data_IF_910509296704
#
_entry.id   IF_910509296704
#
_cell.length_a   1.000
_cell.length_b   1.000
_cell.length_c   1.000
_cell.angle_alpha   90.00
_cell.angle_beta   90.00
_cell.angle_gamma   90.00
#
_symmetry.space_group_name_H-M   'P 1'
#
loop_
_entity.id
_entity.type
_entity.pdbx_description
1 polymer ?
#
# COMPACT_ATOMS: atom_id res chain seq x y z
N UNK A 1 -10.74 7.39 26.31
CA UNK A 1 -12.18 6.56 26.62
C UNK A 1 -12.76 6.97 25.19
N UNK A 2 -13.07 5.79 24.44
CA UNK A 2 -13.88 6.35 23.43
C UNK A 2 -15.02 5.49 23.50
N UNK A 3 -16.23 6.14 23.31
CA UNK A 3 -17.84 5.63 23.23
C UNK A 3 -18.09 4.94 22.35
N UNK A 4 -18.20 3.49 21.98
CA UNK A 4 -19.28 3.12 20.93
C UNK A 4 -20.24 3.25 20.46
N UNK A 5 -20.44 3.92 19.49
CA UNK A 5 -21.88 3.45 18.50
C UNK A 5 -22.42 2.41 17.83
N UNK A 6 -23.23 1.58 18.49
CA UNK A 6 -23.26 0.39 17.58
C UNK A 6 -24.72 0.75 16.87
N UNK A 7 -24.79 0.31 15.24
CA UNK A 7 -26.44 0.48 14.76
C UNK A 7 -26.50 -0.97 14.65
N UNK A 8 -27.77 -1.88 15.49
CA UNK A 8 -27.94 -2.95 15.13
C UNK A 8 -29.36 -2.46 14.26
N UNK A 9 -29.35 -3.70 13.04
CA UNK A 9 -30.44 -4.31 12.62
C UNK A 9 -30.09 -5.59 12.31
N UNK A 10 -31.57 -6.28 12.84
CA UNK A 10 -31.76 -7.30 13.32
C UNK A 10 -31.69 -9.07 12.29
N UNK A 11 -31.23 -9.91 12.64
CA UNK A 11 -31.90 -11.24 12.20
C UNK A 11 -32.40 -11.76 11.43
N UNK A 12 -31.68 -13.07 10.80
CA UNK A 12 -32.32 -13.77 10.18
C UNK A 12 -32.26 -15.39 10.85
N UNK A 13 -32.27 -16.54 11.45
CA UNK A 13 -32.05 -17.12 11.71
C UNK A 13 -32.11 -18.38 10.92
N UNK A 14 -31.69 -19.27 10.20
CA UNK A 14 -30.58 -20.22 9.54
C UNK A 14 -30.11 -20.97 10.01
N UNK A 15 -30.56 -22.26 10.56
CA UNK A 15 -29.53 -23.36 11.29
C UNK A 15 -28.88 -24.16 10.23
N UNK A 16 -28.01 -23.80 9.93
CA UNK A 16 -26.75 -24.99 9.32
C UNK A 16 -25.65 -24.10 9.74
N UNK A 17 -24.74 -25.64 10.60
CA UNK A 17 -23.48 -25.37 10.96
C UNK A 17 -22.25 -25.83 9.77
N UNK A 18 -22.63 -24.97 9.17
CA UNK A 18 -21.12 -25.40 8.60
C UNK A 18 -20.04 -24.38 8.64
N UNK A 19 -19.23 -24.06 9.36
CA UNK A 19 -18.48 -23.21 9.62
C UNK A 19 -17.43 -23.58 8.22
N UNK A 20 -17.70 -22.66 7.31
CA UNK A 20 -17.51 -21.53 6.05
C UNK A 20 -15.88 -21.04 6.93
N UNK A 21 -14.62 -21.87 7.40
CA UNK A 21 -13.52 -21.67 7.31
C UNK A 21 -13.02 -21.24 6.30
N UNK A 22 -13.53 -19.66 5.72
CA UNK A 22 -12.72 -18.82 4.71
C UNK A 22 -11.68 -19.21 4.72
N UNK A 23 -10.40 -19.66 4.29
CA UNK A 23 -9.11 -19.77 4.88
C UNK A 23 -8.70 -18.17 4.72
N UNK A 24 -8.04 -17.94 5.62
CA UNK A 24 -7.49 -16.58 6.08
C UNK A 24 -6.90 -16.25 4.66
N UNK A 25 -6.97 -15.10 4.22
CA UNK A 25 -6.73 -14.11 3.09
C UNK A 25 -5.02 -14.08 3.39
N UNK A 26 -4.09 -14.79 2.53
CA UNK A 26 -2.53 -14.28 2.82
C UNK A 26 -2.01 -13.64 2.16
N UNK A 27 -1.64 -12.73 2.10
CA UNK A 27 -1.00 -11.42 1.76
C UNK A 27 0.76 -11.59 1.12
N UNK A 28 0.87 -11.41 -0.17
CA UNK A 28 2.21 -11.32 -0.01
C UNK A 28 2.49 -9.87 0.18
N UNK A 29 3.22 -9.30 0.19
CA UNK A 29 3.88 -8.07 0.77
C UNK A 29 5.75 -7.72 0.70
N UNK A 30 5.49 -7.60 -0.91
CA UNK A 30 7.14 -7.49 -1.60
C UNK A 30 7.45 -5.68 -0.78
N UNK A 31 8.60 -5.68 -0.57
CA UNK A 31 9.07 -4.34 0.12
C UNK A 31 10.44 -4.25 -1.02
N UNK A 32 10.43 -2.62 -1.49
CA UNK A 32 11.49 -2.39 -2.39
C UNK A 32 12.16 -1.25 -1.15
N UNK A 33 14.03 -1.40 -1.52
CA UNK A 33 14.70 -0.93 -0.75
C UNK A 33 15.44 -0.02 -2.15
N UNK A 34 16.05 1.03 -1.84
CA UNK A 34 16.66 1.44 -2.95
C UNK A 34 18.42 1.11 -2.63
N UNK A 35 18.31 0.49 -1.83
CA UNK A 35 20.10 -0.01 -1.79
C UNK A 35 20.40 -0.84 -2.55
N UNK A 36 21.78 -0.91 -2.87
CA UNK A 36 22.06 -1.44 -3.93
C UNK A 36 23.11 -2.90 -3.31
N UNK A 37 23.10 -2.67 -1.85
CA UNK A 37 23.34 -4.15 -1.00
C UNK A 37 22.17 -5.08 -0.77
N UNK A 38 22.38 -6.36 -0.76
CA UNK A 38 21.45 -7.08 -0.29
C UNK A 38 20.96 -7.12 0.99
N UNK A 39 20.95 -5.90 1.99
CA UNK A 39 20.65 -5.80 3.21
C UNK A 39 19.37 -5.75 3.17
N UNK A 40 18.86 -5.22 2.59
CA UNK A 40 17.44 -4.54 2.44
C UNK A 40 17.18 -3.62 3.91
N UNK A 41 18.57 -2.79 4.27
CA UNK A 41 19.01 -1.76 5.30
C UNK A 41 17.42 -0.70 4.92
N UNK A 42 17.71 0.15 6.24
CA UNK A 42 16.95 1.77 6.14
C UNK A 42 14.91 1.52 6.00
N UNK A 43 14.97 2.35 5.29
CA UNK A 43 13.19 2.82 5.07
C UNK A 43 12.98 2.63 3.80
N UNK A 44 12.16 1.42 3.36
CA UNK A 44 11.53 1.25 2.24
C UNK A 44 10.86 2.61 1.37
N UNK A 45 11.31 2.35 -0.13
CA UNK A 45 10.49 3.62 -0.69
C UNK A 45 9.20 2.93 -0.96
N UNK A 46 9.40 1.87 -1.44
CA UNK A 46 7.74 1.58 -1.64
C UNK A 46 7.28 0.16 -1.21
N UNK A 47 6.01 -0.53 -0.80
CA UNK A 47 5.64 -1.47 -0.97
C UNK A 47 4.04 -1.93 -1.54
N UNK A 48 4.20 -3.08 -1.84
CA UNK A 48 3.35 -4.01 -2.84
C UNK A 48 2.48 -5.19 -1.95
N UNK A 49 1.45 -4.90 -2.21
CA UNK A 49 0.50 -5.76 -1.33
C UNK A 49 -0.55 -6.90 -2.38
N UNK A 50 -0.46 -7.77 -2.53
CA UNK A 50 -0.89 -8.50 -3.27
C UNK A 50 -1.68 -10.07 -2.28
N UNK A 51 -3.09 -10.05 -2.86
CA UNK A 51 -3.28 -11.51 -2.53
C UNK A 51 -2.84 -12.32 -2.97
N UNK A 52 -2.28 -13.96 -2.44
CA UNK A 52 -0.96 -14.78 -2.28
C UNK A 52 -1.12 -16.17 -1.81
N UNK A 53 -2.17 -17.11 -1.99
CA UNK A 53 -2.02 -18.19 -1.29
C UNK A 53 -1.28 -19.15 -1.07
N UNK A 54 -0.57 -19.00 -2.50
CA UNK A 54 1.04 -19.41 -2.71
C UNK A 54 1.99 -18.75 -2.12
N UNK A 55 2.06 -17.65 -1.46
CA UNK A 55 2.90 -17.01 -0.67
C UNK A 55 4.47 -17.46 -0.38
N UNK A 56 5.19 -17.15 -1.31
CA UNK A 56 6.58 -17.75 -0.73
C UNK A 56 7.51 -16.35 -0.14
N UNK A 57 7.85 -16.63 0.99
CA UNK A 57 8.79 -15.80 1.61
C UNK A 57 10.10 -15.61 0.72
N UNK A 58 10.65 -14.37 0.45
CA UNK A 58 12.22 -13.95 -0.21
C UNK A 58 12.90 -12.85 0.69
N UNK A 59 14.29 -13.76 1.24
CA UNK A 59 15.11 -12.91 1.44
C UNK A 59 15.19 -11.33 0.76
N UNK A 60 16.05 -10.59 1.78
CA UNK A 60 16.85 -10.00 0.53
C UNK A 60 17.53 -9.65 -0.48
N UNK A 61 17.25 -9.61 -1.68
CA UNK A 61 17.81 -10.23 -3.40
C UNK A 61 17.56 -8.55 -3.99
N UNK A 62 18.49 -8.74 -5.19
CA UNK A 62 17.85 -7.60 -6.24
C UNK A 62 16.47 -7.74 -6.57
N UNK A 63 16.64 -6.77 -6.85
CA UNK A 63 14.37 -6.61 -7.38
C UNK A 63 14.67 -7.97 -8.71
N UNK A 64 13.68 -8.99 -8.60
CA UNK A 64 13.59 -9.51 -9.43
C UNK A 64 12.93 -9.17 -10.57
N UNK A 65 12.92 -9.63 -11.92
CA UNK A 65 12.14 -9.36 -13.24
C UNK A 65 12.46 -7.80 -14.09
N UNK A 66 13.20 -7.09 -13.27
CA UNK A 66 14.06 -5.80 -13.72
C UNK A 66 12.87 -4.69 -13.68
N UNK A 67 12.01 -4.63 -13.09
CA UNK A 67 10.23 -3.75 -13.33
C UNK A 67 10.82 -2.63 -12.02
N UNK A 68 11.83 -3.03 -11.49
CA UNK A 68 12.35 -2.40 -10.33
C UNK A 68 14.03 -2.00 -9.91
N UNK A 69 14.25 -0.58 -9.53
CA UNK A 69 15.79 -1.00 -9.20
C UNK A 69 15.91 -1.13 -7.50
N UNK A 70 16.56 -1.50 -7.05
CA UNK A 70 17.59 -1.54 -5.95
C UNK A 70 17.03 -3.14 -5.54
N UNK A 71 16.62 -3.35 -4.32
CA UNK A 71 16.88 -4.56 -4.13
C UNK A 71 15.19 -4.62 -3.32
N UNK A 72 14.54 -5.83 -2.91
CA UNK A 72 13.69 -6.49 -2.40
C UNK A 72 13.05 -7.51 -1.55
N UNK A 73 12.32 -7.64 -0.60
CA UNK A 73 12.39 -8.75 0.26
C UNK A 73 10.83 -9.12 0.23
N UNK A 74 10.23 -10.45 0.15
CA UNK A 74 8.48 -10.62 0.90
C UNK A 74 8.54 -11.42 2.12
N UNK A 75 7.34 -10.59 2.49
CA UNK A 75 6.77 -11.22 3.56
C UNK A 75 5.53 -12.26 3.48
N UNK A 76 5.28 -13.11 3.82
CA UNK A 76 3.43 -13.51 3.67
C UNK A 76 3.25 -13.46 5.50
N UNK A 77 1.86 -12.19 5.22
CA UNK A 77 1.08 -12.04 6.39
C UNK A 77 -0.60 -11.79 6.14
N UNK A 78 -0.98 -12.56 7.16
CA UNK A 78 -2.42 -12.34 6.84
C UNK A 78 -3.14 -10.82 7.52
N UNK A 79 -1.75 -9.79 7.97
CA UNK A 79 -2.25 -8.66 8.44
C UNK A 79 -0.99 -8.06 7.73
N UNK A 80 -1.73 -7.46 6.56
CA UNK A 80 -0.66 -6.73 5.81
C UNK A 80 -0.93 -5.37 6.19
N UNK A 81 -1.35 -4.63 6.91
CA UNK A 81 -1.53 -3.68 7.82
C UNK A 81 -0.26 -3.58 8.20
N UNK A 82 -0.52 -4.29 9.41
CA UNK A 82 0.51 -4.32 11.01
C UNK A 82 2.08 -4.23 10.08
N UNK A 83 2.27 -4.75 8.99
CA UNK A 83 3.54 -5.42 8.44
C UNK A 83 4.04 -4.21 8.13
N UNK A 84 3.42 -3.64 6.72
CA UNK A 84 3.75 -2.49 6.44
C UNK A 84 3.94 -1.23 7.25
N UNK A 85 3.24 -1.11 8.35
CA UNK A 85 3.60 0.32 9.27
C UNK A 85 4.57 -0.23 10.36
N UNK A 86 5.13 -1.39 10.51
CA UNK A 86 6.13 -1.82 10.75
C UNK A 86 7.59 -1.53 10.30
N UNK A 87 7.69 -1.68 8.64
CA UNK A 87 8.85 -1.21 7.85
C UNK A 87 8.87 0.04 7.70
N UNK A 88 8.14 0.87 7.71
CA UNK A 88 8.40 2.50 7.66
C UNK A 88 8.65 2.83 8.98
N UNK A 89 8.41 2.41 10.01
CA UNK A 89 8.64 2.68 11.49
C UNK A 89 8.24 4.18 11.81
N UNK A 90 8.97 5.39 11.86
CA UNK A 90 8.48 6.42 12.12
C UNK A 90 8.75 7.61 10.66
N UNK A 91 8.78 6.82 9.61
CA UNK A 91 8.77 7.30 8.13
C UNK A 91 7.11 7.57 7.94
N UNK A 92 6.75 8.92 7.85
CA UNK A 92 5.66 9.19 7.06
C UNK A 92 5.55 8.28 5.32
N UNK A 93 3.99 7.77 5.43
CA UNK A 93 3.90 6.95 4.24
C UNK A 93 2.45 7.46 3.71
N UNK A 94 1.91 6.87 2.77
CA UNK A 94 0.85 7.14 1.83
C UNK A 94 0.52 5.17 1.32
N UNK A 95 -0.62 4.87 1.92
CA UNK A 95 -1.27 3.52 1.81
C UNK A 95 -2.41 3.63 0.91
N UNK A 96 -2.04 3.31 -0.49
CA UNK A 96 -3.17 3.18 -1.33
C UNK A 96 -3.73 1.60 -1.68
N UNK A 97 -4.99 1.71 -0.56
CA UNK A 97 -5.51 0.33 -1.62
C UNK A 97 -6.70 0.48 -2.10
N UNK A 98 -6.32 -1.12 -3.22
CA UNK A 98 -7.34 -0.79 -4.60
C UNK A 98 -8.47 -1.83 -4.00
N UNK A 99 -9.66 -1.82 -4.45
CA UNK A 99 -11.05 -2.86 -4.65
C UNK A 99 -11.37 -2.81 -5.99
N UNK A 100 -11.97 -3.99 -5.84
CA UNK A 100 -12.65 -4.49 -7.48
C UNK A 100 -13.83 -3.78 -7.43
N UNK A 101 -14.44 -3.38 -6.30
CA UNK A 101 -15.90 -2.58 -5.97
C UNK A 101 -15.46 -1.00 -5.72
N UNK A 102 -17.18 -0.35 -5.22
CA UNK A 102 -16.91 1.17 -4.88
C UNK A 102 -17.21 1.15 -3.30
N UNK A 103 -17.63 -0.04 -2.77
CA UNK A 103 -17.62 -0.02 -1.15
C UNK A 103 -16.71 -0.68 -0.41
N UNK A 104 -15.05 -1.22 -1.13
CA UNK A 104 -14.26 -1.64 -0.77
C UNK A 104 -14.19 -2.37 0.03
N UNK A 105 -14.78 -3.62 -0.69
CA UNK A 105 -15.17 -5.29 -0.16
C UNK A 105 -14.24 -6.33 -0.68
N UNK A 106 -14.24 -5.89 -1.82
CA UNK A 106 -13.48 -7.01 -2.64
C UNK A 106 -11.99 -6.49 -2.75
N UNK A 107 -11.14 -6.75 -2.44
CA UNK A 107 -9.74 -6.44 -1.88
C UNK A 107 -8.86 -6.84 -3.59
N UNK A 108 -8.41 -5.96 -4.45
CA UNK A 108 -7.43 -6.22 -5.27
C UNK A 108 -6.30 -6.25 -4.78
N UNK A 109 -5.71 -4.73 -4.37
CA UNK A 109 -4.21 -4.89 -4.56
C UNK A 109 -3.96 -3.31 -3.47
N UNK A 110 -2.58 -3.21 -2.52
CA UNK A 110 -2.69 -2.00 -1.65
C UNK A 110 -1.24 -1.66 -2.54
N UNK A 111 -0.89 -0.56 -2.54
CA UNK A 111 0.52 0.13 -2.33
C UNK A 111 0.80 1.18 -1.56
N UNK A 112 2.08 1.10 -0.90
CA UNK A 112 2.69 1.82 0.27
C UNK A 112 3.53 3.01 -0.69
N UNK A 113 3.52 4.14 -0.34
CA UNK A 113 4.67 5.29 -0.92
C UNK A 113 4.54 5.64 0.20
N UNK A 114 6.39 6.24 0.36
CA UNK A 114 7.13 6.93 1.08
C UNK A 114 6.85 8.38 1.11
N UNK A 115 5.72 9.02 1.80
CA UNK A 115 5.80 10.23 1.84
C UNK A 115 6.71 11.29 2.11
N UNK A 116 8.04 11.48 1.93
CA UNK A 116 8.90 12.27 2.43
C UNK A 116 8.85 13.51 0.95
N UNK A 117 8.04 13.73 -0.16
CA UNK A 117 8.25 15.15 -0.78
C UNK A 117 9.32 15.08 -1.84
N UNK A 118 10.16 13.70 -2.22
CA UNK A 118 11.41 13.54 -2.57
C UNK A 118 10.83 12.64 -3.89
N UNK A 119 11.94 12.97 -4.96
CA UNK A 119 11.45 12.19 -6.45
C UNK A 119 12.12 10.79 -6.11
N UNK A 120 11.23 10.01 -6.19
CA UNK A 120 11.63 8.11 -5.67
C UNK A 120 11.11 7.18 -6.65
N UNK A 121 11.94 5.93 -6.95
CA UNK A 121 11.82 5.54 -8.25
C UNK A 121 10.21 4.46 -8.13
N UNK A 122 9.61 4.76 -8.72
CA UNK A 122 8.71 3.79 -9.45
C UNK A 122 8.99 2.87 -9.81
N UNK A 123 9.33 2.49 -10.71
CA UNK A 123 9.75 1.28 -11.82
C UNK A 123 10.97 1.64 -12.49
N UNK A 124 11.50 0.82 -13.48
CA UNK A 124 12.90 1.19 -14.10
C UNK A 124 12.18 1.94 -15.35
N UNK A 125 10.65 2.57 -15.47
CA UNK A 125 10.22 3.59 -16.31
C UNK A 125 9.83 4.48 -15.61
N UNK A 126 9.69 4.34 -14.26
CA UNK A 126 8.54 5.79 -13.66
C UNK A 126 9.24 5.87 -11.91
N UNK A 127 8.57 7.16 -11.52
CA UNK A 127 8.92 8.18 -10.84
C UNK A 127 7.28 8.15 -9.73
N UNK A 128 7.37 8.38 -8.90
CA UNK A 128 6.65 9.30 -8.28
C UNK A 128 7.20 10.56 -7.10
N UNK A 129 6.46 11.13 -6.39
CA UNK A 129 6.15 12.42 -5.02
C UNK A 129 5.22 11.80 -4.77
N UNK A 130 5.30 11.74 -3.17
CA UNK A 130 4.41 11.64 -2.07
C UNK A 130 4.54 12.33 -1.33
N UNK A 131 3.50 12.96 -0.93
CA UNK A 131 3.60 14.12 0.29
C UNK A 131 1.97 13.90 1.43
N UNK A 132 2.24 14.17 2.29
CA UNK A 132 1.04 15.00 2.90
C UNK A 132 1.09 16.29 3.93
N UNK A 133 0.34 17.36 2.77
CA UNK A 133 0.23 18.21 2.62
C UNK A 133 0.30 19.20 3.61
N UNK A 134 0.20 20.72 4.10
CA UNK A 134 0.21 21.42 5.56
C UNK A 134 -0.92 21.00 6.31
N UNK A 135 -2.12 21.18 5.09
CA UNK A 135 -3.53 21.07 5.42
C UNK A 135 -3.90 19.81 6.25
N UNK A 136 -3.10 18.58 6.05
CA UNK A 136 -3.30 17.79 6.09
C UNK A 136 -3.90 16.30 4.91
N UNK A 137 -3.74 17.05 3.58
CA UNK A 137 -4.32 16.49 2.79
C UNK A 137 -3.10 15.70 1.96
N UNK A 138 -3.17 14.32 1.15
CA UNK A 138 -2.20 13.55 0.54
C UNK A 138 -2.35 14.08 -0.84
N UNK A 139 -1.32 14.05 -1.02
CA UNK A 139 -0.85 14.06 -3.16
C UNK A 139 0.36 12.79 -3.17
N UNK A 140 -0.06 12.19 -4.12
CA UNK A 140 0.66 11.12 -5.19
C UNK A 140 0.53 11.53 -6.57
N UNK A 141 2.02 11.92 -6.99
CA UNK A 141 2.13 12.08 -7.97
C UNK A 141 2.89 11.47 -9.20
N UNK A 142 2.90 10.93 -10.48
CA UNK A 142 3.99 9.89 -11.02
C UNK A 142 4.16 10.64 -12.31
N UNK A 143 5.32 10.28 -12.37
CA UNK A 143 5.94 10.62 -13.78
C UNK A 143 6.88 9.45 -14.53
N UNK A 144 7.25 10.35 -15.68
CA UNK A 144 8.00 9.32 -16.43
C UNK A 144 9.40 9.42 -16.62
N UNK A 145 10.26 10.53 -15.67
CA UNK A 145 11.46 11.03 -15.34
C UNK A 145 12.06 11.17 -13.85
N UNK A 146 13.02 10.96 -13.90
CA UNK A 146 14.07 11.03 -12.55
C UNK A 146 13.80 12.36 -11.83
N UNK A 147 14.12 13.48 -12.98
CA UNK A 147 13.37 14.69 -11.98
C UNK A 147 12.29 15.28 -11.39
N UNK A 148 11.18 14.20 -11.69
CA UNK A 148 9.96 14.13 -11.09
C UNK A 148 9.54 15.86 -11.49
N UNK A 149 9.58 16.58 -12.52
CA UNK A 149 9.56 17.41 -13.15
C UNK A 149 7.84 17.89 -13.46
N UNK A 150 7.00 19.32 -13.29
CA UNK A 150 5.87 19.70 -13.64
C UNK A 150 6.18 19.60 -14.94
N UNK A 151 7.29 19.78 -15.64
CA UNK A 151 7.58 20.24 -16.80
C UNK A 151 7.56 18.77 -17.82
N UNK A 152 7.91 17.64 -17.18
CA UNK A 152 8.13 16.10 -17.43
C UNK A 152 6.75 15.66 -18.01
N UNK A 153 6.81 14.35 -18.71
CA UNK A 153 5.46 13.53 -19.07
C UNK A 153 4.86 12.82 -17.66
N UNK A 154 3.43 13.68 -17.56
CA UNK A 154 3.06 13.42 -16.11
C UNK A 154 1.86 11.73 -16.90
N UNK A 155 2.32 11.24 -16.04
CA UNK A 155 1.44 9.90 -15.70
C UNK A 155 -0.02 9.99 -15.24
N UNK A 156 -0.02 10.59 -13.59
CA UNK A 156 -1.33 10.86 -13.37
C UNK A 156 -1.06 11.70 -11.92
N UNK A 157 -1.76 11.98 -11.37
CA UNK A 157 -1.72 12.94 -10.23
C UNK A 157 -3.19 12.23 -9.15
N UNK A 158 -3.13 11.68 -8.06
CA UNK A 158 -4.22 11.05 -7.10
C UNK A 158 -3.93 12.21 -5.53
N UNK A 159 -5.27 12.53 -5.44
CA UNK A 159 -5.23 13.85 -4.03
C UNK A 159 -6.48 12.79 -3.18
N UNK A 160 -6.29 13.32 -2.41
CA UNK A 160 -7.45 13.16 -1.16
C UNK A 160 -7.16 13.73 0.10
N UNK A 161 -8.55 13.95 0.47
CA UNK A 161 -8.44 15.42 1.43
C UNK A 161 -8.11 14.70 2.60
N UNK A 162 -7.91 15.45 3.88
CA UNK A 162 -7.66 15.16 5.45
C UNK A 162 -8.82 14.05 5.91
N UNK A 163 -10.48 15.10 5.55
CA UNK A 163 -11.59 13.98 6.26
C UNK A 163 -11.59 12.97 5.15
N UNK A 164 -11.26 12.01 4.02
CA UNK A 164 -11.18 10.68 3.36
C UNK A 164 -9.89 10.32 4.32
N UNK A 165 -8.47 10.74 4.04
CA UNK A 165 -8.04 10.41 5.00
C UNK A 165 -8.29 9.59 6.61
N UNK A 166 -9.02 10.94 7.51
CA UNK A 166 -8.96 10.33 8.61
C UNK A 166 -9.98 9.70 9.03
N UNK A 167 -11.26 9.11 7.63
CA UNK A 167 -12.36 8.35 8.01
C UNK A 167 -12.30 7.22 7.00
N UNK A 168 -10.87 6.83 6.78
CA UNK A 168 -10.90 5.90 4.99
C UNK A 168 -12.02 6.03 4.29
N UNK A 169 -11.97 6.73 3.73
CA UNK A 169 -13.33 6.79 2.80
C UNK A 169 -13.18 5.69 1.51
N UNK A 170 -13.92 5.00 0.95
CA UNK A 170 -13.90 4.52 -0.44
C UNK A 170 -14.20 5.65 -1.21
N UNK A 171 -13.41 5.90 -2.06
CA UNK A 171 -12.97 6.61 -3.42
C UNK A 171 -14.11 5.49 -4.25
N UNK A 172 -14.91 6.48 -5.49
CA UNK A 172 -15.40 5.75 -6.02
C UNK A 172 -14.73 6.15 -7.74
N UNK A 173 -13.38 6.06 -7.93
CA UNK A 173 -12.58 6.55 -8.70
C UNK A 173 -13.44 6.90 -9.84
#
# INVERSE_FOLDING_TARGET
MRQLAVLALTIFAFTSTDKFQTAATTYSVTIHYADSDTSCGGTPYRIEVNEDSECSEADCAASVNGWYDGVASTVCTKDYQNEVWKRFGSSVNLLQAVYHDDVCSNFAYARVYIANGKCEVGSTTSWFTARIEANGSATLEHFTTESCSEDDLFLSTERTSKADLDSNACDAN
#
